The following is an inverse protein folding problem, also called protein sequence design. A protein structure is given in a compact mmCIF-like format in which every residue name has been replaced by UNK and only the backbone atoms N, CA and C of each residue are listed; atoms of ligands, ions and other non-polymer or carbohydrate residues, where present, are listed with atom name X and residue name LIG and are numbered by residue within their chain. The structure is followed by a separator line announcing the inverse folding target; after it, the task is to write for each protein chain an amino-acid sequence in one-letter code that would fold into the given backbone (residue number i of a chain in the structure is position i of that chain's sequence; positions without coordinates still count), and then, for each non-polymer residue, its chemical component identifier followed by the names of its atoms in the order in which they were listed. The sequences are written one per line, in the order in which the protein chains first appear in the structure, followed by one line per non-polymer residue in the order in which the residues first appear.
data_IF_703921629754
#
_entry.id   IF_703921629754
#
_cell.length_a   1.000
_cell.length_b   1.000
_cell.length_c   1.000
_cell.angle_alpha   90.00
_cell.angle_beta   90.00
_cell.angle_gamma   90.00
#
_symmetry.space_group_name_H-M   'P 1'
#
loop_
_entity.id
_entity.type
_entity.pdbx_description
1 polymer ?
#
# COMPACT_ATOMS: atom_id res chain seq x y z
N UNK A 1 6.74 -14.94 -1.21
CA UNK A 1 8.33 -14.45 -1.97
C UNK A 1 9.15 -14.72 -0.93
N UNK A 2 9.45 -14.37 0.00
CA UNK A 2 10.01 -14.85 1.30
C UNK A 2 10.80 -15.96 1.12
N UNK A 3 9.83 -16.80 0.96
CA UNK A 3 10.44 -17.59 1.46
C UNK A 3 11.38 -18.50 0.34
N UNK A 4 10.54 -18.26 -0.57
CA UNK A 4 11.43 -18.82 -1.71
C UNK A 4 12.86 -17.91 -2.04
N UNK A 5 12.86 -16.55 -1.98
CA UNK A 5 14.22 -15.77 -2.03
C UNK A 5 15.08 -16.34 -0.71
N UNK A 6 14.47 -17.28 0.85
CA UNK A 6 15.48 -17.90 1.78
C UNK A 6 16.05 -19.04 1.40
N UNK A 7 15.23 -19.62 0.04
CA UNK A 7 15.49 -21.22 0.00
C UNK A 7 16.46 -20.72 -1.59
N UNK A 8 16.68 -19.62 -1.29
CA UNK A 8 17.73 -19.40 -2.77
C UNK A 8 17.08 -19.55 -4.12
N UNK A 9 15.92 -19.66 -4.49
CA UNK A 9 14.61 -19.12 -5.73
C UNK A 9 14.42 -18.12 -5.75
N UNK A 10 15.52 -17.22 -6.50
CA UNK A 10 15.38 -15.54 -6.93
C UNK A 10 14.39 -15.32 -7.92
N UNK A 11 13.95 -16.45 -8.66
CA UNK A 11 13.53 -16.25 -10.35
C UNK A 11 12.19 -16.26 -9.77
N UNK A 12 11.47 -17.14 -8.81
CA UNK A 12 10.18 -17.54 -8.62
C UNK A 12 9.97 -16.14 -7.30
N UNK A 13 10.76 -16.17 -6.50
CA UNK A 13 10.44 -14.63 -5.20
C UNK A 13 10.68 -13.72 -5.62
N UNK A 14 11.27 -13.44 -7.09
CA UNK A 14 11.48 -12.06 -7.51
C UNK A 14 10.07 -11.74 -8.45
N UNK A 15 9.72 -12.95 -9.09
CA UNK A 15 7.88 -13.28 -9.96
C UNK A 15 7.23 -12.79 -8.83
N UNK A 16 6.54 -13.47 -7.59
CA UNK A 16 5.94 -12.98 -6.55
C UNK A 16 6.13 -11.55 -5.59
N UNK A 17 7.52 -11.04 -5.67
CA UNK A 17 7.90 -9.74 -5.06
C UNK A 17 6.91 -8.94 -6.12
N UNK A 18 6.99 -9.08 -7.03
CA UNK A 18 6.67 -7.79 -8.28
C UNK A 18 5.21 -7.94 -8.91
N UNK A 19 4.80 -9.22 -8.60
CA UNK A 19 3.60 -9.31 -8.61
C UNK A 19 2.49 -8.78 -7.77
N UNK A 20 3.09 -9.07 -6.19
CA UNK A 20 2.60 -8.06 -5.01
C UNK A 20 2.53 -6.71 -4.89
N UNK A 21 4.22 -5.96 -5.22
CA UNK A 21 4.56 -4.68 -5.48
C UNK A 21 3.65 -4.17 -6.40
N UNK A 22 3.11 -4.71 -7.49
CA UNK A 22 2.48 -3.83 -8.70
C UNK A 22 0.96 -4.12 -8.81
N UNK A 23 -0.01 -5.15 -7.07
CA UNK A 23 -0.77 -4.89 -6.91
C UNK A 23 -1.11 -3.52 -5.91
N UNK A 24 0.03 -3.58 -4.83
CA UNK A 24 -0.04 -2.36 -4.26
C UNK A 24 0.30 -0.77 -4.68
N UNK A 25 1.04 -0.70 -5.74
CA UNK A 25 0.67 0.28 -7.07
C UNK A 25 -0.24 0.55 -6.99
N UNK A 26 -1.09 -0.41 -7.79
CA UNK A 26 -2.87 -0.07 -8.20
C UNK A 26 -3.53 0.43 -6.97
N UNK A 27 -3.38 -0.04 -6.04
CA UNK A 27 -4.14 0.22 -4.96
C UNK A 27 -4.10 1.20 -4.38
N UNK A 28 -2.50 2.20 -4.53
CA UNK A 28 -2.15 3.49 -4.00
C UNK A 28 -2.78 4.13 -5.17
N UNK A 29 -2.84 3.59 -6.28
CA UNK A 29 -2.93 4.85 -7.47
C UNK A 29 -4.55 4.48 -7.79
N UNK A 30 -5.08 3.78 -7.36
CA UNK A 30 -6.82 3.59 -6.91
C UNK A 30 -7.40 4.76 -5.98
N UNK A 31 -6.47 4.97 -4.91
CA UNK A 31 -6.72 5.80 -3.53
C UNK A 31 -6.19 7.41 -3.90
N UNK A 32 -4.81 7.32 -4.44
CA UNK A 32 -4.65 8.51 -4.76
C UNK A 32 -4.95 9.39 -5.96
N UNK A 33 -5.55 8.76 -6.88
CA UNK A 33 -6.27 9.10 -7.93
C UNK A 33 -7.44 9.36 -8.09
N UNK A 34 -8.23 8.72 -7.20
CA UNK A 34 -9.91 8.79 -7.36
C UNK A 34 -10.41 8.67 -6.05
N UNK A 35 -10.04 7.95 -4.73
CA UNK A 35 -11.13 7.90 -3.83
C UNK A 35 -10.48 9.45 -3.01
N UNK A 36 -8.75 9.56 -2.88
CA UNK A 36 -8.86 10.70 -1.91
C UNK A 36 -9.09 12.13 -2.74
N UNK A 37 -9.24 12.71 -3.48
CA UNK A 37 -9.73 13.78 -4.40
C UNK A 37 -11.07 13.62 -4.17
N UNK A 38 -12.23 12.49 -4.38
CA UNK A 38 -13.36 12.73 -4.37
C UNK A 38 -13.91 13.12 -2.81
N UNK A 39 -13.04 12.36 -1.44
CA UNK A 39 -12.78 12.79 -0.32
C UNK A 39 -12.28 14.45 -0.16
N UNK A 40 -11.65 14.55 -0.70
CA UNK A 40 -11.34 16.14 -0.25
C UNK A 40 -11.59 16.94 -0.40
N UNK A 41 -12.71 16.89 -2.08
CA UNK A 41 -13.64 17.44 -2.29
C UNK A 41 -14.56 18.43 -1.42
N UNK A 42 -14.83 17.31 -0.93
CA UNK A 42 -15.96 17.23 -0.10
C UNK A 42 -15.70 18.06 1.56
N UNK A 43 -14.88 17.87 2.00
CA UNK A 43 -14.52 18.52 3.08
C UNK A 43 -13.51 19.78 3.09
N UNK A 44 -13.46 20.29 1.28
CA UNK A 44 -13.08 21.42 1.22
C UNK A 44 -11.71 21.90 1.35
N UNK A 45 -11.16 21.05 2.39
CA UNK A 45 -9.22 21.05 2.32
C UNK A 45 -8.48 19.54 2.13
N UNK A 46 -6.97 19.89 1.92
CA UNK A 46 -6.43 18.34 1.47
C UNK A 46 -5.57 18.23 2.64
N UNK A 47 -5.60 18.97 3.74
CA UNK A 47 -4.67 18.76 5.10
C UNK A 47 -5.96 17.81 5.82
N UNK A 48 -5.30 16.49 6.16
CA UNK A 48 -5.67 16.01 7.37
C UNK A 48 -5.04 14.24 6.66
N UNK A 49 -6.14 13.55 7.09
CA UNK A 49 -5.87 11.79 6.97
C UNK A 49 -5.15 11.57 5.87
N UNK A 50 -5.95 12.22 4.17
CA UNK A 50 -5.02 11.87 3.20
C UNK A 50 -3.89 11.80 2.92
N UNK A 51 -3.04 13.83 3.32
CA UNK A 51 -1.94 13.87 3.88
C UNK A 51 -1.03 12.98 4.00
N UNK A 52 -1.35 12.10 5.39
CA UNK A 52 -0.30 11.02 5.94
C UNK A 52 -0.62 9.80 5.67
N UNK A 53 -1.90 8.92 4.62
CA UNK A 53 -1.55 8.20 3.51
C UNK A 53 -0.51 8.22 2.62
N UNK A 54 -1.01 9.49 1.67
CA UNK A 54 0.29 9.41 0.58
C UNK A 54 1.86 9.37 1.03
N UNK A 55 1.87 10.17 2.60
CA UNK A 55 3.72 9.83 2.58
C UNK A 55 3.59 8.66 3.02
N UNK A 56 2.96 7.81 3.89
CA UNK A 56 3.19 6.14 4.26
C UNK A 56 2.82 5.31 2.86
N UNK A 57 2.31 5.85 1.34
CA UNK A 57 2.31 4.99 0.30
C UNK A 57 3.62 5.27 -0.19
N UNK A 58 4.58 6.86 0.16
CA UNK A 58 5.83 6.80 -0.68
C UNK A 58 6.76 6.47 0.27
N UNK A 59 6.70 6.19 1.85
CA UNK A 59 7.54 5.27 2.43
C UNK A 59 7.56 3.83 1.62
N UNK A 60 6.78 3.49 1.67
CA UNK A 60 6.22 1.88 0.85
C UNK A 60 7.09 1.36 -0.92
N UNK A 61 6.59 2.93 -1.69
CA UNK A 61 7.25 2.71 -2.47
C UNK A 61 8.86 2.89 -2.62
N UNK A 62 9.23 3.48 -1.64
CA UNK A 62 10.84 3.46 -1.71
C UNK A 62 11.13 1.74 -1.00
N UNK A 63 10.64 1.39 -0.11
CA UNK A 63 10.83 -0.02 0.43
C UNK A 63 11.06 -0.63 -0.56
N UNK A 64 9.61 -1.09 -1.59
CA UNK A 64 9.83 -1.42 -3.02
C UNK A 64 10.69 -1.04 -3.90
N UNK A 65 11.43 -0.41 -4.00
CA UNK A 65 12.54 -0.25 -5.03
C UNK A 65 13.60 -0.68 -4.48
N UNK A 66 13.73 -0.86 -3.18
CA UNK A 66 15.25 -1.34 -2.04
C UNK A 66 15.48 -2.79 -2.07
N UNK A 67 13.81 -3.33 -1.76
CA UNK A 67 13.41 -4.83 -1.83
C UNK A 67 13.44 -5.23 -3.64
N UNK A 68 13.11 -4.43 -4.61
CA UNK A 68 13.93 -4.84 -5.63
C UNK A 68 15.24 -4.92 -6.26
N UNK A 69 15.92 -4.01 -5.22
CA UNK A 69 17.59 -3.82 -5.37
C UNK A 69 18.02 -4.94 -4.63
N UNK A 70 17.74 -5.64 -3.24
CA UNK A 70 18.11 -6.73 -2.81
C UNK A 70 17.61 -8.14 -3.79
N UNK A 71 16.35 -8.19 -4.35
CA UNK A 71 16.32 -9.67 -5.10
C UNK A 71 17.03 -9.13 -6.61
N UNK A 72 17.84 -8.25 -6.63
CA UNK A 72 18.49 -7.93 -8.11
C UNK A 72 20.26 -8.81 -7.33
N UNK A 73 20.24 -7.92 -6.23
CA UNK A 73 21.92 -8.29 -5.79
C UNK A 73 21.43 -10.03 -5.12
N UNK A 74 20.65 -10.56 -5.19
CA UNK A 74 20.47 -11.99 -4.33
C UNK A 74 21.06 -11.86 -2.87
N UNK A 75 20.46 -10.58 -1.95
CA UNK A 75 20.80 -10.58 -0.88
C UNK A 75 19.56 -10.82 -0.46
N UNK A 76 19.26 -12.08 0.55
CA UNK A 76 18.19 -12.83 1.21
C UNK A 76 18.11 -11.84 2.36
N UNK A 77 19.01 -11.21 3.65
CA UNK A 77 19.02 -10.88 4.18
C UNK A 77 19.09 -9.45 4.50
N UNK A 78 18.94 -8.97 3.40
CA UNK A 78 18.57 -7.44 2.98
C UNK A 78 17.16 -7.57 2.50
N UNK A 79 16.99 -8.36 1.58
CA UNK A 79 15.16 -8.71 1.41
C UNK A 79 14.53 -9.12 2.25
N UNK A 80 14.58 -10.17 3.16
CA UNK A 80 13.86 -10.49 4.73
C UNK A 80 13.55 -8.86 5.66
N UNK A 81 15.04 -8.68 5.89
CA UNK A 81 14.59 -7.03 6.68
C UNK A 81 13.78 -6.07 6.47
N UNK A 82 13.70 -5.92 5.19
CA UNK A 82 13.03 -4.84 3.99
C UNK A 82 11.45 -5.42 3.90
N UNK A 83 11.33 -6.86 3.85
CA UNK A 83 9.83 -7.72 4.30
C UNK A 83 9.00 -7.25 5.47
N UNK A 84 9.91 -7.40 6.55
CA UNK A 84 9.50 -7.18 8.11
C UNK A 84 9.07 -5.75 8.48
N UNK A 85 9.74 -4.75 7.34
CA UNK A 85 9.90 -3.39 7.76
C UNK A 85 8.51 -3.15 7.22
N UNK A 86 8.69 -3.46 5.85
CA UNK A 86 7.11 -3.36 4.97
C UNK A 86 6.27 -3.79 5.78
N UNK A 87 5.95 -5.16 6.39
CA UNK A 87 4.61 -5.47 7.11
C UNK A 87 4.58 -5.33 8.10
N UNK A 88 5.27 -4.30 8.54
CA UNK A 88 5.00 -3.38 10.12
C UNK A 88 4.19 -1.77 9.52
N UNK A 89 5.08 -1.40 8.32
CA UNK A 89 3.70 -0.41 8.03
C UNK A 89 2.82 -0.17 7.29
N UNK A 90 2.62 -1.22 6.87
CA UNK A 90 1.52 -2.03 6.24
C UNK A 90 0.61 -2.37 7.18
N UNK A 91 0.51 -2.95 7.73
CA UNK A 91 -0.60 -3.21 9.14
C UNK A 91 -0.66 -1.87 9.79
N UNK A 92 0.18 -0.58 10.16
CA UNK A 92 -0.31 0.21 10.85
C UNK A 92 -1.05 1.23 9.55
N UNK A 93 -1.03 1.15 8.29
CA UNK A 93 -1.58 1.58 7.55
C UNK A 93 -2.97 1.14 7.18
N UNK A 94 -3.39 0.47 7.03
CA UNK A 94 -4.18 -0.86 6.56
C UNK A 94 -5.30 -0.53 8.04
N UNK A 95 -4.63 -0.39 8.88
CA UNK A 95 -4.99 -0.08 10.58
C UNK A 95 -6.00 1.37 10.20
N UNK A 96 -5.25 2.21 9.52
CA UNK A 96 -5.83 3.44 9.50
C UNK A 96 -6.84 3.90 8.42
N UNK A 97 -6.61 2.68 7.22
CA UNK A 97 -7.58 2.99 6.37
C UNK A 97 -9.17 1.90 7.02
N UNK A 98 -8.84 1.19 7.57
CA UNK A 98 -10.19 0.59 8.17
C UNK A 98 -10.59 0.90 9.42
N UNK A 99 -10.26 1.49 10.21
CA UNK A 99 -10.62 2.56 11.40
C UNK A 99 -10.74 3.87 11.67
N UNK A 100 -10.78 4.41 10.63
CA UNK A 100 -10.71 5.59 10.94
C UNK A 100 -10.71 6.21 8.92
N UNK A 101 -10.17 6.08 8.09
CA UNK A 101 -10.42 6.62 6.73
C UNK A 101 -11.24 6.74 6.12
N UNK A 102 -11.95 4.58 5.71
CA UNK A 102 -13.12 4.53 5.53
C UNK A 102 -14.40 5.00 6.35
N UNK A 103 -14.29 4.70 7.37
CA UNK A 103 -15.69 5.58 8.12
C UNK A 103 -15.72 6.92 7.80
N UNK A 104 -14.67 7.54 7.99
CA UNK A 104 -14.58 8.84 7.87
C UNK A 104 -15.49 9.11 6.23
N UNK A 105 -15.22 8.70 5.51
CA UNK A 105 -15.39 8.58 4.13
C UNK A 105 -17.21 8.03 4.33
N UNK A 106 -17.17 7.26 4.64
CA UNK A 106 -18.74 6.34 4.41
C UNK A 106 -20.01 7.80 5.27
N UNK A 107 -19.33 8.09 6.44
CA UNK A 107 -20.14 9.05 6.58
C UNK A 107 -20.03 10.62 5.99
N UNK A 108 -19.12 10.86 5.48
CA UNK A 108 -18.96 12.19 4.26
C UNK A 108 -19.37 11.63 3.31
N UNK A 109 -19.20 10.91 2.50
CA UNK A 109 -19.88 10.75 0.84
C UNK A 109 -21.08 9.92 0.53
N UNK A 110 -21.67 9.44 2.09
CA UNK A 110 -22.66 8.62 1.71
C UNK A 110 -22.39 7.38 1.37
N UNK A 111 -23.82 6.67 0.86
CA UNK A 111 -23.07 5.52 -0.18
C UNK A 111 -22.65 5.53 -1.08
N UNK A 112 -22.34 6.44 -1.62
CA UNK A 112 -21.14 6.84 -2.94
C UNK A 112 -19.96 6.51 -2.21
N UNK A 113 -19.52 6.82 -0.59
CA UNK A 113 -18.17 6.99 -0.31
C UNK A 113 -17.86 5.42 0.27
N UNK A 114 -19.06 4.30 0.34
CA UNK A 114 -19.04 2.94 1.03
C UNK A 114 -19.07 2.44 -0.62
N UNK A 115 -19.31 2.53 -1.64
CA UNK A 115 -19.18 1.93 -3.05
C UNK A 115 -17.66 2.28 -2.84
N UNK A 116 -17.10 3.26 -3.31
CA UNK A 116 -15.33 3.72 -3.73
C UNK A 116 -15.04 2.85 -2.82
N UNK A 117 -14.84 2.85 -1.52
CA UNK A 117 -14.22 1.82 -0.64
C UNK A 117 -14.33 0.52 -0.72
N UNK A 118 -15.39 -0.05 -1.17
CA UNK A 118 -15.71 -1.63 -1.60
C UNK A 118 -14.75 -1.54 -3.15
N UNK A 119 -14.70 -0.83 -3.73
CA UNK A 119 -14.10 -1.08 -5.10
C UNK A 119 -12.70 -1.41 -5.31
N UNK A 120 -12.11 -0.69 -3.74
CA UNK A 120 -10.45 -0.38 -3.77
C UNK A 120 -10.08 -2.04 -2.60
N UNK A 121 -11.05 -2.43 -1.44
CA UNK A 121 -10.66 -3.57 -0.80
C UNK A 121 -11.18 -4.72 -2.21
N UNK A 122 -11.56 -4.99 -3.25
CA UNK A 122 -11.96 -6.36 -4.13
C UNK A 122 -10.64 -6.06 -4.94
N UNK A 123 -9.44 -5.36 -4.59
CA UNK A 123 -7.97 -5.62 -5.89
C UNK A 123 -7.09 -6.04 -4.75
#
# INVERSE_FOLDING_TARGET
AEALVSAGDWSAGGDRFIAFRDAMLNHFSMEEEKLFPAFEQHLGHTMGPTQVMRMEHNQMKQLFSEMQQAVKARDDAQYLGLSETLMMIMQQHNMKEEQMLYPMMDQTLGQKGGEMARQIEAH
#
